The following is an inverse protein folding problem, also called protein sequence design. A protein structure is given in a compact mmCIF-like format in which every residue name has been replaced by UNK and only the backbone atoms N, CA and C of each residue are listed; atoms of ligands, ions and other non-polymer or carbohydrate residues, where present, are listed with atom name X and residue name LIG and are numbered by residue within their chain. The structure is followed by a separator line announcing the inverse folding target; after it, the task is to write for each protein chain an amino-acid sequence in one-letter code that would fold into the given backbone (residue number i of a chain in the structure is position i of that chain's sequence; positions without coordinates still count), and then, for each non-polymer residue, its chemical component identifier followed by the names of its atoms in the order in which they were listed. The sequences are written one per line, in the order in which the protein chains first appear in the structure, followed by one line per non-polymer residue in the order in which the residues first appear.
data_IF_232796317662
#
_entry.id   IF_232796317662
#
_cell.length_a   1.000
_cell.length_b   1.000
_cell.length_c   1.000
_cell.angle_alpha   90.00
_cell.angle_beta   90.00
_cell.angle_gamma   90.00
#
_symmetry.space_group_name_H-M   'P 1'
#
loop_
_entity.id
_entity.type
_entity.pdbx_description
1 polymer ?
#
# COMPACT_ATOMS: atom_id res chain seq x y z
N UNK A 1 28.75 6.38 75.24
CA UNK A 1 29.87 5.93 76.70
C UNK A 1 28.88 4.33 76.40
N UNK A 2 29.97 3.57 76.19
CA UNK A 2 29.34 1.79 75.97
C UNK A 2 28.33 1.26 75.42
N UNK A 3 28.25 0.62 74.73
CA UNK A 3 29.50 -0.77 74.46
C UNK A 3 28.61 -2.15 73.96
N UNK A 4 29.62 -2.93 73.16
CA UNK A 4 29.74 -3.63 72.02
C UNK A 4 28.23 -4.49 72.23
N UNK A 5 27.92 -5.09 70.75
CA UNK A 5 27.28 -6.50 70.47
C UNK A 5 27.56 -6.98 69.52
N UNK A 6 28.56 -8.09 69.43
CA UNK A 6 29.19 -9.15 68.41
C UNK A 6 27.97 -10.54 67.60
N UNK A 7 28.47 -10.27 66.67
CA UNK A 7 27.79 -11.43 65.56
C UNK A 7 28.36 -11.66 64.89
N UNK A 8 29.63 -12.49 65.02
CA UNK A 8 30.51 -13.05 63.83
C UNK A 8 29.76 -14.36 63.13
N UNK A 9 29.90 -13.69 62.13
CA UNK A 9 29.24 -15.29 60.96
C UNK A 9 30.00 -15.16 59.75
N UNK A 10 31.57 -15.29 59.04
CA UNK A 10 31.34 -16.23 58.04
C UNK A 10 31.82 -15.57 57.03
N UNK A 11 32.81 -15.37 56.51
CA UNK A 11 33.50 -14.90 55.02
C UNK A 11 33.06 -16.05 53.92
N UNK A 12 32.08 -15.79 52.92
CA UNK A 12 32.17 -16.29 52.13
C UNK A 12 32.63 -15.47 51.11
N UNK A 13 34.55 -15.48 50.78
CA UNK A 13 34.96 -14.69 49.62
C UNK A 13 34.42 -15.40 48.35
N UNK A 14 33.75 -14.43 47.92
CA UNK A 14 33.09 -14.10 46.16
C UNK A 14 33.54 -12.66 46.02
N UNK A 15 34.79 -12.60 45.23
CA UNK A 15 35.00 -11.47 44.25
C UNK A 15 34.15 -11.34 43.53
N UNK A 16 33.37 -10.73 43.18
CA UNK A 16 32.49 -10.00 42.37
C UNK A 16 33.39 -8.60 41.84
N UNK A 17 34.23 -9.18 40.67
CA UNK A 17 34.59 -7.51 40.13
C UNK A 17 33.43 -7.17 39.26
N UNK A 18 33.19 -5.78 40.13
CA UNK A 18 32.51 -4.84 39.47
C UNK A 18 33.27 -4.49 38.00
N UNK A 19 32.94 -4.90 37.11
CA UNK A 19 33.18 -4.29 35.39
C UNK A 19 32.72 -2.70 35.82
N UNK A 20 34.00 -1.87 36.42
CA UNK A 20 33.54 -0.16 35.84
C UNK A 20 33.64 -0.47 34.29
N UNK A 21 32.23 -0.52 33.93
CA UNK A 21 31.71 -0.11 32.03
C UNK A 21 31.81 1.28 31.74
N UNK A 22 32.90 2.04 31.35
CA UNK A 22 33.69 3.41 31.18
C UNK A 22 32.11 4.11 30.89
N UNK A 23 31.87 4.79 30.76
CA UNK A 23 30.61 5.69 30.21
C UNK A 23 30.63 6.02 28.55
N UNK A 24 32.34 6.23 28.48
CA UNK A 24 33.17 6.15 26.72
C UNK A 24 32.30 4.61 25.36
N UNK A 25 32.10 3.39 26.38
CA UNK A 25 31.68 2.44 25.43
C UNK A 25 29.92 2.84 24.72
N UNK A 26 29.28 3.14 25.23
CA UNK A 26 27.31 4.14 25.30
C UNK A 26 27.91 4.65 23.69
N UNK A 27 28.42 5.33 23.35
CA UNK A 27 29.10 6.33 22.51
C UNK A 27 29.52 6.08 20.93
N UNK A 28 29.43 4.78 20.89
CA UNK A 28 29.04 4.83 19.42
C UNK A 28 27.85 3.93 18.56
N UNK A 29 26.27 4.32 19.12
CA UNK A 29 25.53 4.39 18.74
C UNK A 29 25.44 4.90 17.14
N UNK A 30 26.32 4.23 16.48
CA UNK A 30 26.16 4.44 15.04
C UNK A 30 24.49 4.94 14.77
N UNK A 31 24.79 6.67 14.51
CA UNK A 31 23.08 7.39 13.75
C UNK A 31 22.68 6.93 12.56
N UNK A 32 23.71 6.13 11.45
CA UNK A 32 23.34 6.05 10.40
C UNK A 32 22.64 4.60 10.26
N UNK A 33 22.48 4.03 11.31
CA UNK A 33 21.82 2.64 11.34
C UNK A 33 20.47 2.81 12.82
N UNK A 34 20.32 3.93 12.60
CA UNK A 34 18.70 4.12 13.39
C UNK A 34 17.92 3.20 12.40
N UNK A 35 17.67 2.32 12.23
CA UNK A 35 16.40 1.91 11.19
C UNK A 35 15.37 2.39 11.03
N UNK A 36 15.09 3.38 9.96
CA UNK A 36 14.06 4.38 9.95
C UNK A 36 13.15 3.66 10.17
N UNK A 37 12.23 4.07 11.35
CA UNK A 37 11.34 3.38 12.04
C UNK A 37 10.15 3.93 11.11
N UNK A 38 8.97 2.59 10.42
CA UNK A 38 7.22 3.33 9.83
C UNK A 38 8.07 3.99 8.61
N UNK A 39 9.65 3.50 7.70
CA UNK A 39 9.39 4.44 6.58
C UNK A 39 8.69 2.93 5.76
N UNK A 40 8.49 2.22 5.95
CA UNK A 40 7.90 1.16 5.30
C UNK A 40 6.32 1.13 5.03
N UNK A 41 5.83 1.80 5.94
CA UNK A 41 4.34 2.57 5.98
C UNK A 41 4.46 3.71 5.05
N UNK A 42 5.68 4.52 4.59
CA UNK A 42 5.34 5.36 3.89
C UNK A 42 5.56 5.41 2.52
N UNK A 43 4.83 5.97 1.44
CA UNK A 43 5.26 6.22 0.03
C UNK A 43 5.99 7.16 -0.73
N UNK A 44 6.67 6.60 -1.68
CA UNK A 44 7.97 7.69 -1.85
C UNK A 44 7.59 9.32 -2.01
N UNK A 45 6.17 9.89 -1.97
CA UNK A 45 6.16 10.99 -0.89
C UNK A 45 5.81 11.57 0.21
N UNK A 46 6.34 10.75 1.05
CA UNK A 46 6.53 10.46 2.78
C UNK A 46 5.27 10.87 3.29
N UNK A 47 3.99 10.49 2.64
CA UNK A 47 3.46 10.06 3.35
C UNK A 47 2.26 8.65 3.63
N UNK A 48 1.50 8.31 4.30
CA UNK A 48 1.06 7.35 4.64
C UNK A 48 0.46 6.50 3.17
N UNK A 49 0.88 5.18 3.13
CA UNK A 49 0.31 4.61 1.92
C UNK A 49 -1.13 4.12 1.92
N UNK A 50 -1.48 4.16 0.74
CA UNK A 50 -3.27 3.77 1.09
C UNK A 50 -2.95 2.51 1.27
N UNK A 51 -2.73 1.50 1.07
CA UNK A 51 -2.78 -0.20 1.75
C UNK A 51 -2.81 0.47 2.88
N UNK A 52 -3.14 -0.73 3.89
CA UNK A 52 -3.40 -0.27 5.18
C UNK A 52 -3.00 -1.87 5.92
N UNK A 53 -2.57 -2.80 4.93
CA UNK A 53 -2.37 -4.20 5.37
C UNK A 53 -0.99 -4.12 6.07
N UNK A 54 0.11 -3.04 5.47
CA UNK A 54 1.05 -3.10 6.55
C UNK A 54 1.11 -2.77 8.06
N UNK A 55 -0.14 -2.07 8.14
CA UNK A 55 -0.19 -1.08 9.13
C UNK A 55 -1.29 -1.35 10.34
N UNK A 56 -0.97 -1.19 11.68
CA UNK A 56 -1.68 -1.21 13.07
C UNK A 56 -1.32 -0.28 13.77
N UNK A 57 -2.95 0.23 14.53
CA UNK A 57 -2.79 1.27 15.70
C UNK A 57 -2.79 0.28 16.79
N UNK A 58 -1.46 0.59 17.58
CA UNK A 58 -1.30 1.11 19.03
C UNK A 58 -1.94 1.48 20.16
N UNK A 59 -2.02 0.99 21.66
CA UNK A 59 -2.49 1.52 22.41
C UNK A 59 -1.28 2.82 22.73
N UNK A 60 -1.74 3.56 23.56
CA UNK A 60 -1.16 5.03 23.80
C UNK A 60 0.26 4.38 25.28
N UNK A 61 0.03 3.27 25.59
CA UNK A 61 1.33 2.21 26.50
C UNK A 61 1.90 1.88 25.75
N UNK A 62 1.50 0.86 24.75
CA UNK A 62 2.79 0.58 23.81
C UNK A 62 3.40 1.51 23.19
N UNK A 63 2.84 2.19 22.22
CA UNK A 63 3.88 3.90 21.69
C UNK A 63 4.81 4.67 22.61
N UNK A 64 4.37 4.43 24.11
CA UNK A 64 5.45 4.81 24.99
C UNK A 64 6.46 3.92 25.20
N UNK A 65 6.14 2.88 25.33
CA UNK A 65 7.74 1.35 25.55
C UNK A 65 7.94 1.73 24.27
N UNK A 66 7.48 1.62 23.24
CA UNK A 66 7.96 2.07 21.65
C UNK A 66 9.47 3.40 21.68
N UNK A 67 8.51 4.37 21.98
CA UNK A 67 9.48 5.69 22.43
C UNK A 67 10.67 5.83 23.18
N UNK A 68 10.92 4.88 23.99
CA UNK A 68 11.56 4.42 24.81
C UNK A 68 12.93 3.44 24.50
N UNK A 69 12.29 3.02 23.59
CA UNK A 69 13.70 1.75 22.25
C UNK A 69 14.19 2.73 21.21
N UNK A 70 13.21 3.52 20.95
CA UNK A 70 13.66 4.24 19.68
C UNK A 70 13.18 5.71 19.16
N UNK A 71 13.72 6.53 20.16
CA UNK A 71 13.20 7.91 20.59
C UNK A 71 13.30 8.78 19.27
N UNK A 72 13.36 8.19 18.51
CA UNK A 72 13.43 8.59 17.14
C UNK A 72 12.44 8.78 16.13
N UNK A 73 11.07 7.74 16.54
CA UNK A 73 10.12 7.58 15.71
C UNK A 73 9.61 8.14 15.46
N UNK A 74 9.09 8.64 13.91
CA UNK A 74 8.09 9.68 13.50
C UNK A 74 6.40 8.93 13.90
N UNK A 75 5.97 9.55 14.68
CA UNK A 75 4.64 9.43 15.34
C UNK A 75 3.43 9.56 14.05
N UNK A 76 2.18 8.11 13.93
CA UNK A 76 1.33 8.08 12.62
C UNK A 76 0.08 7.98 13.85
N UNK A 77 -0.78 9.04 13.72
CA UNK A 77 -2.10 8.83 14.82
C UNK A 77 -3.31 8.13 13.66
N UNK A 78 -4.46 7.63 14.21
CA UNK A 78 -5.68 7.44 13.23
C UNK A 78 -5.84 8.35 12.40
N UNK A 79 -5.61 9.55 12.87
CA UNK A 79 -5.98 10.73 11.91
C UNK A 79 -5.02 10.99 10.73
N UNK A 80 -3.95 10.49 10.74
CA UNK A 80 -2.89 10.71 9.76
C UNK A 80 -3.20 10.83 8.20
N UNK A 81 -2.99 12.16 7.57
CA UNK A 81 -3.43 11.65 6.38
C UNK A 81 -2.99 10.68 5.36
N UNK A 82 -3.72 9.86 4.72
CA UNK A 82 -3.00 8.81 3.18
C UNK A 82 -2.17 10.04 2.31
N UNK A 83 -1.51 9.72 1.72
CA UNK A 83 -1.17 10.05 0.22
C UNK A 83 -2.09 10.43 -0.68
N UNK A 84 -2.55 12.00 -1.13
CA UNK A 84 -3.32 12.06 -1.55
C UNK A 84 -2.95 11.63 -3.31
N UNK A 85 -1.92 12.00 -3.50
CA UNK A 85 -1.05 11.79 -5.27
C UNK A 85 -1.30 10.43 -5.42
N UNK A 86 -1.35 9.72 -4.33
CA UNK A 86 -1.03 7.89 -4.90
C UNK A 86 -2.42 7.65 -4.75
N UNK A 87 -3.53 8.09 -3.90
CA UNK A 87 -4.69 8.08 -3.93
C UNK A 87 -5.76 8.55 -5.11
N UNK A 88 -5.28 9.99 -5.68
CA UNK A 88 -5.67 10.49 -6.93
C UNK A 88 -5.28 9.60 -7.92
N UNK A 89 -4.11 9.32 -8.33
CA UNK A 89 -3.63 8.36 -9.41
C UNK A 89 -4.62 6.92 -9.43
N UNK A 90 -4.72 6.34 -8.20
CA UNK A 90 -4.97 4.93 -8.17
C UNK A 90 -6.13 4.84 -8.40
N UNK A 91 -7.56 6.00 -8.26
CA UNK A 91 -8.51 6.08 -8.38
C UNK A 91 -8.74 7.09 -10.46
N UNK A 92 -7.64 7.40 -10.46
CA UNK A 92 -7.53 7.63 -12.01
C UNK A 92 -7.26 6.47 -12.82
N UNK A 93 -6.33 5.11 -12.03
CA UNK A 93 -6.37 4.24 -12.66
C UNK A 93 -7.75 3.40 -13.58
N UNK A 94 -8.26 3.05 -11.48
CA UNK A 94 -9.44 2.61 -12.31
C UNK A 94 -10.62 2.64 -12.71
N UNK A 95 -10.70 3.95 -13.31
CA UNK A 95 -11.50 4.79 -14.14
C UNK A 95 -11.10 4.60 -15.22
N UNK A 96 -9.84 4.63 -15.47
CA UNK A 96 -9.44 4.54 -16.76
C UNK A 96 -9.42 2.87 -17.25
N UNK A 97 -9.28 1.74 -16.24
CA UNK A 97 -9.69 0.26 -16.77
C UNK A 97 -11.38 -0.31 -16.89
N UNK A 98 -11.81 0.74 -16.22
CA UNK A 98 -13.41 0.52 -15.96
C UNK A 98 -14.02 1.06 -17.64
N UNK A 99 -13.50 2.17 -17.85
CA UNK A 99 -13.20 2.90 -19.43
C UNK A 99 -13.49 2.08 -19.97
N UNK A 100 -12.10 1.47 -20.42
CA UNK A 100 -11.82 0.14 -20.99
C UNK A 100 -12.15 -1.05 -21.89
N UNK A 101 -12.83 -1.64 -20.31
CA UNK A 101 -13.46 -2.66 -20.18
C UNK A 101 -14.62 -2.51 -20.83
N UNK A 102 -15.74 -1.01 -20.58
CA UNK A 102 -17.19 -0.51 -21.06
C UNK A 102 -17.12 -0.75 -22.75
N UNK A 103 -15.61 -0.02 -23.19
CA UNK A 103 -15.68 0.11 -24.20
C UNK A 103 -15.28 -1.00 -25.24
N UNK A 104 -14.58 -2.02 -24.67
CA UNK A 104 -14.32 -3.40 -24.79
C UNK A 104 -15.55 -4.35 -25.20
N UNK A 105 -16.12 -4.32 -24.25
CA UNK A 105 -17.60 -4.80 -24.04
C UNK A 105 -18.52 -4.03 -24.97
N UNK A 106 -18.32 -3.04 -25.52
CA UNK A 106 -19.39 -2.45 -26.93
C UNK A 106 -18.49 -2.75 -27.90
N UNK A 107 -17.75 -2.66 -28.29
CA UNK A 107 -16.90 -3.35 -29.31
C UNK A 107 -17.85 -5.01 -29.61
N UNK A 108 -17.33 -6.03 -28.49
CA UNK A 108 -18.03 -7.24 -28.49
C UNK A 108 -19.58 -7.11 -28.53
N UNK A 109 -19.95 -6.53 -28.38
CA UNK A 109 -21.36 -5.84 -28.67
C UNK A 109 -22.20 -5.98 -29.93
N UNK A 110 -21.17 -5.10 -30.39
CA UNK A 110 -21.32 -4.68 -31.79
C UNK A 110 -20.98 -6.02 -32.86
N UNK A 111 -19.96 -6.45 -32.55
CA UNK A 111 -19.24 -7.63 -33.19
C UNK A 111 -20.49 -8.88 -33.22
N UNK A 112 -21.15 -9.34 -31.61
CA UNK A 112 -21.82 -9.98 -31.88
C UNK A 112 -23.55 -9.67 -32.41
N UNK A 113 -23.86 -8.21 -32.64
CA UNK A 113 -25.33 -7.82 -33.26
C UNK A 113 -24.95 -8.01 -34.72
N UNK A 114 -23.53 -7.90 -35.69
CA UNK A 114 -22.86 -8.36 -36.65
C UNK A 114 -23.45 -9.58 -36.51
N UNK A 115 -22.59 -10.23 -36.45
CA UNK A 115 -22.70 -11.98 -36.10
C UNK A 115 -24.15 -12.14 -35.67
N UNK A 116 -24.94 -11.74 -35.67
CA UNK A 116 -26.31 -12.46 -35.24
C UNK A 116 -27.21 -11.55 -36.39
N UNK A 117 -26.94 -10.45 -37.31
CA UNK A 117 -27.63 -9.79 -38.27
C UNK A 117 -28.71 -9.03 -37.40
N UNK A 118 -28.08 -8.47 -36.05
CA UNK A 118 -29.22 -7.58 -35.48
C UNK A 118 -28.69 -5.96 -35.88
N UNK A 119 -29.46 -5.22 -35.32
CA UNK A 119 -29.17 -3.29 -35.00
C UNK A 119 -28.40 -3.34 -36.82
N UNK A 120 -28.81 -3.84 -38.13
CA UNK A 120 -28.61 -3.76 -39.26
C UNK A 120 -29.23 -2.06 -39.36
N UNK A 121 -28.67 -0.96 -39.76
CA UNK A 121 -29.46 -0.27 -40.49
C UNK A 121 -30.11 0.48 -41.07
N UNK A 122 -31.62 0.59 -41.23
CA UNK A 122 -32.61 0.90 -42.21
C UNK A 122 -32.29 2.06 -42.81
N UNK A 123 -32.35 2.37 -44.26
CA UNK A 123 -31.65 3.27 -44.75
C UNK A 123 -33.28 3.48 -45.54
N UNK A 124 -33.63 4.38 -44.99
CA UNK A 124 -35.14 5.09 -45.14
C UNK A 124 -35.10 6.78 -44.84
N UNK A 125 -36.33 7.27 -44.63
CA UNK A 125 -36.15 8.67 -44.90
C UNK A 125 -36.05 9.46 -43.44
N UNK A 126 -35.74 8.42 -42.50
CA UNK A 126 -34.87 9.29 -41.33
C UNK A 126 -33.12 9.36 -41.29
N UNK A 127 -32.94 9.05 -42.04
CA UNK A 127 -31.23 8.58 -42.85
C UNK A 127 -30.60 9.45 -43.08
N UNK A 128 -31.13 10.79 -42.66
CA UNK A 128 -30.49 12.15 -43.00
C UNK A 128 -29.58 12.49 -42.16
N UNK A 129 -28.47 12.96 -42.33
CA UNK A 129 -27.37 13.53 -41.73
C UNK A 129 -26.78 12.11 -41.03
N UNK A 130 -26.58 10.21 -41.65
CA UNK A 130 -26.38 9.51 -41.41
C UNK A 130 -24.99 9.13 -42.65
N UNK A 131 -23.89 8.47 -41.88
CA UNK A 131 -23.48 8.04 -42.67
C UNK A 131 -23.08 6.03 -41.93
N UNK A 132 -22.91 5.53 -43.63
CA UNK A 132 -22.92 3.80 -42.96
C UNK A 132 -21.56 3.46 -44.18
N UNK A 133 -21.02 2.45 -43.33
CA UNK A 133 -19.72 1.61 -44.57
C UNK A 133 -20.73 1.03 -45.15
N UNK A 134 -20.18 0.30 -46.51
CA UNK A 134 -20.54 -1.28 -47.05
C UNK A 134 -19.33 -1.95 -47.04
N UNK A 135 -19.77 -3.07 -46.95
CA UNK A 135 -18.69 -4.38 -46.47
C UNK A 135 -19.54 -5.10 -47.24
N UNK A 136 -18.27 -6.11 -48.40
CA UNK A 136 -18.92 -7.13 -48.90
C UNK A 136 -19.73 -8.53 -48.16
N UNK A 137 -20.71 -8.84 -48.66
CA UNK A 137 -21.60 -9.99 -48.13
C UNK A 137 -20.42 -11.18 -47.92
N UNK A 138 -19.86 -11.18 -49.10
CA UNK A 138 -19.00 -12.68 -49.32
C UNK A 138 -17.84 -12.34 -47.86
N UNK A 139 -17.17 -11.54 -47.53
CA UNK A 139 -16.10 -11.41 -46.22
C UNK A 139 -16.96 -11.66 -44.91
N UNK A 140 -18.45 -10.72 -44.93
CA UNK A 140 -19.16 -10.84 -44.10
C UNK A 140 -19.25 -12.71 -43.55
N UNK A 141 -19.44 -13.36 -44.66
CA UNK A 141 -20.24 -14.20 -44.28
C UNK A 141 -19.32 -15.69 -44.05
N UNK A 142 -17.83 -15.12 -44.60
CA UNK A 142 -16.42 -15.42 -44.49
C UNK A 142 -15.71 -15.45 -42.90
N UNK A 143 -16.03 -14.27 -42.26
CA UNK A 143 -15.98 -13.51 -41.07
C UNK A 143 -16.89 -14.64 -40.24
N UNK A 144 -17.87 -14.85 -40.20
CA UNK A 144 -18.62 -15.52 -39.50
C UNK A 144 -18.72 -17.04 -39.25
N UNK A 145 -18.12 -17.41 -40.41
CA UNK A 145 -17.86 -18.86 -40.76
C UNK A 145 -16.28 -19.31 -39.63
N UNK A 146 -15.50 -18.11 -39.74
CA UNK A 146 -14.15 -18.06 -39.41
C UNK A 146 -14.03 -17.96 -37.45
N UNK A 147 -14.92 -17.08 -36.76
CA UNK A 147 -15.62 -17.01 -35.67
C UNK A 147 -16.11 -17.78 -34.68
N UNK A 148 -16.90 -18.72 -35.74
CA UNK A 148 -17.19 -20.01 -35.04
C UNK A 148 -16.75 -21.38 -34.11
#
# INVERSE_FOLDING_TARGET
MGEQHRVKEKVGNGKIKAAEVSMEDLQSYDEEKEERFNDDILCEHGNLRIDESGRRLVSKNVWERLLYYFPHMKPFTLYSPLCEECWSLQQFEQQLKESRKIAGQGQRDDLLNLYHMKSRPKIGDDWSGRSAFVVSTSFVDGWRKFVK
#
